data_IF_528625452006
#
_entry.id   IF_528625452006
#
_cell.length_a   1.000
_cell.length_b   1.000
_cell.length_c   1.000
_cell.angle_alpha   90.00
_cell.angle_beta   90.00
_cell.angle_gamma   90.00
#
_symmetry.space_group_name_H-M   'P 1'
#
loop_
_entity.id
_entity.type
_entity.pdbx_description
1 polymer ?
#
# COMPACT_ATOMS: atom_id res chain seq x y z
N UNK A 1 21.04 11.45 -24.42
CA UNK A 1 22.34 11.33 -23.00
C UNK A 1 21.68 12.44 -22.18
N UNK A 2 21.07 12.28 -20.97
CA UNK A 2 20.44 12.59 -20.15
C UNK A 2 19.03 12.08 -19.74
N UNK A 3 18.98 12.38 -17.81
CA UNK A 3 18.13 12.07 -16.85
C UNK A 3 18.18 10.90 -16.45
N UNK A 4 19.12 10.63 -15.07
CA UNK A 4 19.08 9.72 -14.28
C UNK A 4 20.30 10.22 -13.33
N UNK A 5 19.96 11.45 -12.72
CA UNK A 5 20.30 11.99 -11.56
C UNK A 5 19.77 11.25 -10.39
N UNK A 6 20.56 10.53 -10.19
CA UNK A 6 20.87 10.40 -8.36
C UNK A 6 19.06 10.55 -7.12
N UNK A 7 18.66 9.35 -7.84
CA UNK A 7 17.76 8.29 -6.97
C UNK A 7 19.19 7.86 -6.25
N UNK A 8 18.66 8.34 -4.66
CA UNK A 8 19.10 7.27 -3.72
C UNK A 8 18.66 5.92 -3.86
N UNK A 9 19.55 5.11 -4.14
CA UNK A 9 19.20 3.55 -4.19
C UNK A 9 18.34 3.60 -2.82
N UNK A 10 16.53 3.28 -3.04
CA UNK A 10 15.37 2.82 -1.83
C UNK A 10 16.10 1.67 -1.26
N UNK A 11 16.49 1.89 0.23
CA UNK A 11 16.95 0.70 1.24
C UNK A 11 15.90 0.48 1.24
N UNK A 12 15.92 -0.74 1.24
CA UNK A 12 14.95 -1.87 1.56
C UNK A 12 15.09 -1.91 3.57
N UNK A 13 13.98 -1.59 4.13
CA UNK A 13 13.89 -1.54 6.07
C UNK A 13 13.61 -3.09 5.92
N UNK A 14 14.41 -4.09 5.84
CA UNK A 14 14.27 -5.70 6.49
C UNK A 14 13.65 -5.90 7.57
N UNK A 15 12.84 -6.70 7.59
CA UNK A 15 12.23 -7.53 8.93
C UNK A 15 13.59 -8.28 9.39
N UNK A 16 13.53 -9.27 10.92
CA UNK A 16 14.34 -9.80 11.54
C UNK A 16 13.92 -10.90 11.02
N UNK A 17 12.54 -11.92 10.48
CA UNK A 17 12.35 -13.05 10.21
C UNK A 17 11.58 -13.24 8.56
N UNK A 18 12.06 -13.94 8.13
CA UNK A 18 10.86 -14.05 6.87
C UNK A 18 10.30 -15.22 6.58
N UNK A 19 9.87 -15.38 5.55
CA UNK A 19 8.99 -17.01 5.65
C UNK A 19 7.47 -16.64 5.67
N UNK A 20 6.60 -17.69 6.46
CA UNK A 20 4.81 -17.93 6.37
C UNK A 20 3.93 -16.61 6.91
N UNK A 21 4.55 -15.90 7.78
CA UNK A 21 4.24 -15.13 8.50
C UNK A 21 5.02 -13.69 8.27
N UNK A 22 5.51 -13.28 7.37
CA UNK A 22 6.59 -12.00 7.30
C UNK A 22 5.77 -11.47 5.77
N UNK A 23 5.76 -10.46 6.28
CA UNK A 23 5.10 -9.39 5.02
C UNK A 23 5.82 -8.14 4.42
N UNK A 24 5.83 -8.21 2.88
CA UNK A 24 6.84 -6.76 2.68
C UNK A 24 5.52 -5.72 1.96
N UNK A 25 5.57 -4.27 2.92
CA UNK A 25 4.88 -3.44 2.53
C UNK A 25 5.52 -2.66 2.10
N UNK A 26 5.40 -2.41 0.05
CA UNK A 26 5.42 -1.59 -0.41
C UNK A 26 4.82 -0.30 -0.59
N UNK A 27 5.66 0.79 -0.01
CA UNK A 27 5.27 2.34 0.63
C UNK A 27 5.39 3.20 -0.75
N UNK A 28 4.67 4.14 -0.72
CA UNK A 28 4.45 5.47 -1.85
C UNK A 28 5.64 6.34 -0.68
N UNK A 29 6.94 6.69 -1.32
CA UNK A 29 7.56 7.62 -1.02
C UNK A 29 8.48 7.60 0.14
N UNK A 30 9.78 7.76 0.45
CA UNK A 30 10.92 7.43 1.53
C UNK A 30 9.68 8.02 3.14
N UNK A 31 9.12 9.19 3.31
CA UNK A 31 8.65 9.73 4.14
C UNK A 31 7.73 9.22 4.79
N UNK A 32 6.61 8.69 3.89
CA UNK A 32 5.68 7.50 4.44
C UNK A 32 6.47 6.44 4.85
N UNK A 33 7.06 5.90 4.13
CA UNK A 33 8.20 4.60 4.40
C UNK A 33 8.72 4.88 6.01
N UNK A 34 9.27 5.63 5.94
CA UNK A 34 10.09 6.28 7.70
C UNK A 34 8.49 6.26 8.40
N UNK A 35 7.64 6.65 8.39
CA UNK A 35 6.83 6.65 9.25
C UNK A 35 6.11 5.44 9.45
N UNK A 36 5.97 4.20 8.22
CA UNK A 36 4.95 2.70 8.53
C UNK A 36 6.15 2.45 9.45
N UNK A 37 8.03 2.36 8.54
CA UNK A 37 9.11 1.46 9.56
C UNK A 37 9.24 1.70 10.81
N UNK A 38 8.24 3.03 11.87
CA UNK A 38 8.43 3.71 13.09
C UNK A 38 7.23 2.65 13.76
N UNK A 39 6.29 2.29 13.10
CA UNK A 39 5.04 1.44 13.56
C UNK A 39 5.10 0.32 13.34
N UNK A 40 5.96 -0.45 12.42
CA UNK A 40 5.70 -1.82 12.23
C UNK A 40 6.57 -2.57 13.17
N UNK A 41 5.83 -4.19 12.87
CA UNK A 41 6.59 -4.89 13.52
C UNK A 41 7.30 -5.79 12.83
N UNK A 42 8.38 -5.32 13.24
CA UNK A 42 9.71 -5.03 12.86
C UNK A 42 10.38 -6.61 12.64
N UNK A 43 10.08 -7.84 13.19
CA UNK A 43 10.15 -8.82 13.65
C UNK A 43 9.68 -9.36 12.33
N UNK A 44 8.93 -8.92 11.46
CA UNK A 44 8.09 -10.01 10.20
C UNK A 44 7.58 -8.86 9.15
N UNK A 45 7.96 -7.76 9.85
CA UNK A 45 6.90 -6.38 8.85
C UNK A 45 8.46 -6.19 8.21
N UNK A 46 8.53 -6.41 6.82
CA UNK A 46 9.36 -5.38 5.79
C UNK A 46 9.09 -4.13 5.36
N UNK A 47 9.75 -3.05 5.01
CA UNK A 47 9.49 -1.94 4.46
C UNK A 47 10.15 -1.48 2.71
N UNK A 48 9.77 -1.49 1.98
CA UNK A 48 10.27 -1.20 0.53
C UNK A 48 9.69 0.29 0.81
N UNK A 49 10.22 1.63 0.69
CA UNK A 49 10.13 2.57 -0.42
C UNK A 49 10.00 2.69 -1.91
N UNK A 50 8.76 2.81 -2.51
CA UNK A 50 8.90 3.09 -3.75
C UNK A 50 8.94 4.68 -3.96
N UNK A 51 10.35 4.80 -4.83
CA UNK A 51 10.08 6.46 -5.09
C UNK A 51 10.00 6.45 -6.87
N UNK A 52 9.48 7.45 -6.94
CA UNK A 52 9.23 8.05 -8.37
C UNK A 52 8.28 6.61 -8.55
N UNK A 53 7.33 6.93 -10.36
CA UNK A 53 6.57 6.65 -10.88
C UNK A 53 7.36 5.67 -11.58
N UNK A 54 6.47 3.96 -11.44
CA UNK A 54 6.76 2.80 -12.02
C UNK A 54 6.96 3.12 -13.56
N UNK A 55 7.77 2.39 -14.40
CA UNK A 55 7.32 2.01 -15.50
C UNK A 55 5.83 1.33 -16.08
N UNK A 56 5.11 1.57 -16.78
CA UNK A 56 4.54 0.79 -16.80
C UNK A 56 4.60 -0.34 -18.17
N UNK A 57 5.36 -1.67 -17.06
CA UNK A 57 5.47 -3.02 -17.59
C UNK A 57 4.54 -3.40 -17.99
N UNK A 58 3.06 -3.16 -18.67
CA UNK A 58 2.40 -4.30 -19.43
C UNK A 58 2.81 -3.78 -21.15
N UNK A 59 2.75 -2.24 -21.25
CA UNK A 59 3.33 -1.73 -22.76
C UNK A 59 4.99 -1.83 -22.79
N UNK A 60 5.68 -1.76 -21.66
CA UNK A 60 7.41 -2.47 -22.08
C UNK A 60 7.57 -3.12 -22.58
N UNK A 61 8.85 -3.44 -23.10
CA UNK A 61 9.47 -4.72 -23.87
C UNK A 61 10.54 -5.08 -22.02
N UNK A 62 10.14 -6.30 -22.57
CA UNK A 62 10.70 -7.20 -21.25
C UNK A 62 12.03 -6.40 -20.88
N UNK A 63 13.09 -6.10 -22.14
CA UNK A 63 14.54 -5.73 -21.68
C UNK A 63 14.24 -4.28 -20.35
N UNK A 64 13.12 -3.60 -20.62
CA UNK A 64 12.86 -2.37 -20.04
C UNK A 64 12.53 -2.26 -18.52
N UNK A 65 11.94 -3.50 -18.78
CA UNK A 65 11.05 -3.78 -17.07
C UNK A 65 11.95 -4.86 -16.32
N UNK A 66 13.10 -5.28 -16.92
CA UNK A 66 14.86 -6.60 -16.48
C UNK A 66 15.32 -5.05 -16.09
N UNK A 67 15.69 -3.69 -16.79
CA UNK A 67 16.60 -2.71 -16.27
C UNK A 67 16.09 -1.77 -15.61
N UNK A 68 14.99 -1.96 -15.23
CA UNK A 68 13.98 -1.02 -14.48
C UNK A 68 14.64 -1.33 -12.63
N UNK A 69 15.28 -0.13 -12.18
CA UNK A 69 15.27 -0.05 -10.93
C UNK A 69 14.08 -0.79 -9.84
N UNK A 70 13.49 0.09 -9.76
CA UNK A 70 12.37 -0.30 -9.07
C UNK A 70 11.68 -1.66 -9.08
N UNK A 71 11.17 -2.39 -10.19
CA UNK A 71 11.48 -3.61 -10.73
C UNK A 71 11.95 -4.29 -10.11
N UNK A 72 13.56 -4.38 -10.57
CA UNK A 72 14.67 -5.29 -9.91
C UNK A 72 14.62 -4.82 -7.88
N UNK A 73 14.56 -3.85 -7.99
CA UNK A 73 14.49 -4.20 -6.31
C UNK A 73 13.52 -4.41 -5.70
N UNK A 74 12.15 -4.46 -6.04
CA UNK A 74 11.18 -5.16 -5.80
C UNK A 74 11.04 -6.80 -5.91
N UNK A 75 12.04 -6.66 -6.92
CA UNK A 75 12.34 -8.65 -7.53
C UNK A 75 13.28 -9.21 -6.19
N UNK A 76 14.51 -8.17 -5.81
CA UNK A 76 15.20 -8.42 -5.18
C UNK A 76 14.76 -8.60 -3.60
N UNK A 77 13.81 -7.86 -3.51
CA UNK A 77 13.40 -8.18 -1.79
C UNK A 77 12.28 -9.00 -1.79
N UNK A 78 11.27 -9.63 -2.84
CA UNK A 78 10.96 -10.50 -2.95
C UNK A 78 12.04 -11.88 -2.66
N UNK A 79 13.08 -11.74 -3.01
CA UNK A 79 14.08 -13.23 -3.21
C UNK A 79 13.79 -13.69 -4.70
N UNK A 80 13.35 -12.70 -6.03
CA UNK A 80 13.47 -13.35 -7.07
C UNK A 80 14.63 -13.11 -7.28
N UNK A 81 15.16 -14.17 -8.97
CA UNK A 81 15.98 -14.11 -9.36
C UNK A 81 16.14 -12.76 -10.28
N UNK A 82 15.32 -12.09 -10.71
CA UNK A 82 14.92 -11.01 -11.70
C UNK A 82 13.62 -10.66 -11.90
N UNK A 83 13.57 -8.56 -12.21
CA UNK A 83 11.88 -8.55 -12.31
C UNK A 83 10.91 -9.13 -13.56
N UNK A 84 11.51 -9.69 -14.35
CA UNK A 84 10.93 -10.55 -15.72
C UNK A 84 10.85 -12.18 -15.52
N UNK A 85 11.51 -12.65 -14.27
CA UNK A 85 12.05 -14.31 -14.59
C UNK A 85 11.19 -15.04 -14.32
N UNK A 86 10.06 -14.68 -13.74
CA UNK A 86 8.66 -15.49 -13.66
C UNK A 86 7.16 -15.31 -14.69
N UNK A 87 7.45 -14.54 -15.31
CA UNK A 87 6.75 -14.06 -16.66
C UNK A 87 5.76 -15.75 -16.59
N UNK A 88 5.13 -15.70 -17.36
CA UNK A 88 3.82 -17.31 -17.79
C UNK A 88 3.67 -18.16 -16.90
N UNK A 89 3.88 -17.72 -15.62
CA UNK A 89 3.44 -17.99 -14.45
C UNK A 89 4.43 -19.90 -14.46
N UNK A 90 6.01 -19.34 -14.61
CA UNK A 90 6.52 -20.15 -13.89
C UNK A 90 6.37 -19.95 -12.66
N UNK A 91 7.07 -21.65 -12.22
CA UNK A 91 6.81 -21.77 -10.16
C UNK A 91 7.66 -20.38 -9.42
N UNK A 92 7.19 -20.44 -8.39
CA UNK A 92 7.64 -19.55 -7.51
C UNK A 92 8.42 -19.85 -6.69
N UNK A 93 10.31 -19.51 -6.30
CA UNK A 93 10.80 -20.00 -5.66
C UNK A 93 10.38 -19.61 -4.54
N UNK A 94 10.58 -20.04 -3.39
CA UNK A 94 10.67 -19.70 -1.81
C UNK A 94 10.60 -18.21 -1.82
N UNK A 95 9.76 -17.66 -1.49
CA UNK A 95 9.58 -16.11 -1.26
C UNK A 95 10.43 -15.53 0.21
N UNK A 96 10.78 -14.73 0.17
CA UNK A 96 11.05 -13.72 1.62
C UNK A 96 10.11 -13.38 2.69
N UNK A 97 8.96 -13.35 1.84
CA UNK A 97 7.76 -12.74 2.30
C UNK A 97 6.74 -13.37 1.99
N UNK A 98 5.81 -13.85 2.83
CA UNK A 98 4.65 -14.52 2.15
C UNK A 98 3.43 -13.57 1.66
N UNK A 99 3.33 -12.60 2.06
CA UNK A 99 2.55 -11.24 1.49
C UNK A 99 3.01 -10.42 1.53
N UNK A 100 2.86 -9.57 -0.18
CA UNK A 100 3.02 -8.22 -0.23
C UNK A 100 1.72 -7.74 -0.20
N UNK A 101 2.52 -6.63 0.67
CA UNK A 101 1.32 -5.20 1.11
C UNK A 101 1.52 -4.17 0.16
N UNK A 102 0.39 -3.67 -0.90
CA UNK A 102 0.66 -2.57 -1.55
C UNK A 102 -0.03 -1.18 -0.34
N UNK A 103 1.04 -0.49 -0.04
CA UNK A 103 0.38 0.78 0.98
C UNK A 103 0.67 2.43 0.04
N UNK A 104 -0.45 2.75 -0.74
CA UNK A 104 -0.31 3.87 -1.51
C UNK A 104 -1.05 5.20 -0.81
N UNK A 105 -0.94 6.22 -1.09
CA UNK A 105 -2.06 7.51 -1.08
C UNK A 105 -3.26 7.08 -2.21
N UNK A 106 -4.60 7.28 -1.16
CA UNK A 106 -5.86 7.80 -1.95
C UNK A 106 -5.94 8.70 -2.93
N UNK A 107 -4.87 9.19 -3.51
CA UNK A 107 -4.84 10.39 -4.16
C UNK A 107 -4.63 9.82 -5.69
N UNK A 108 -4.98 10.66 -7.02
CA UNK A 108 -4.83 10.21 -8.19
C UNK A 108 -3.34 9.92 -8.74
N UNK A 109 -2.20 9.97 -7.64
CA UNK A 109 -1.07 9.85 -8.18
C UNK A 109 -0.91 8.20 -7.42
N UNK A 110 -0.79 8.11 -5.91
CA UNK A 110 -0.73 7.16 -5.59
C UNK A 110 -1.80 5.61 -5.90
N UNK A 111 -3.36 6.10 -6.80
CA UNK A 111 -3.65 5.25 -7.45
C UNK A 111 -3.68 4.87 -9.02
N UNK A 112 -2.74 5.79 -9.42
CA UNK A 112 -1.72 5.53 -10.47
C UNK A 112 -0.89 4.45 -10.46
N UNK A 113 0.21 4.98 -9.38
CA UNK A 113 1.59 4.13 -8.49
C UNK A 113 0.82 2.79 -8.82
N UNK A 114 -0.44 2.58 -7.93
CA UNK A 114 -0.71 1.06 -7.26
C UNK A 114 -0.89 0.30 -8.72
N UNK A 115 -2.04 1.24 -9.87
CA UNK A 115 -2.07 0.39 -10.94
C UNK A 115 -0.96 -0.13 -11.37
N UNK A 116 0.38 0.70 -12.16
CA UNK A 116 0.84 0.51 -12.71
C UNK A 116 1.65 -0.74 -12.23
N UNK A 117 1.99 -0.86 -10.50
CA UNK A 117 2.06 -1.87 -9.89
C UNK A 117 2.11 -3.01 -10.08
N UNK A 118 0.14 -2.65 -9.93
CA UNK A 118 -0.90 -4.22 -10.54
C UNK A 118 -0.57 -4.69 -12.09
N UNK A 119 -0.35 -4.00 -13.10
CA UNK A 119 -0.13 -4.39 -14.09
C UNK A 119 1.26 -5.34 -14.67
N UNK A 120 1.91 -4.67 -13.92
CA UNK A 120 3.54 -5.11 -13.44
C UNK A 120 3.15 -6.86 -13.10
N UNK A 121 2.74 -6.72 -11.54
CA UNK A 121 2.36 -7.83 -10.91
C UNK A 121 1.69 -9.20 -11.89
N UNK A 122 0.81 -8.78 -12.31
CA UNK A 122 -0.27 -9.49 -13.22
C UNK A 122 0.44 -10.13 -14.91
N UNK A 123 1.30 -9.03 -15.13
CA UNK A 123 2.21 -9.61 -16.27
C UNK A 123 3.17 -10.92 -16.28
N UNK A 124 4.22 -10.02 -15.12
CA UNK A 124 5.53 -10.82 -14.69
C UNK A 124 5.34 -11.77 -13.16
N UNK A 125 4.36 -11.53 -12.82
CA UNK A 125 4.53 -12.32 -11.06
C UNK A 125 2.75 -12.79 -11.18
N UNK A 126 2.31 -13.58 -11.87
CA UNK A 126 0.52 -13.78 -11.71
C UNK A 126 0.61 -14.82 -10.84
N UNK A 127 1.85 -15.55 -10.78
CA UNK A 127 1.41 -16.55 -9.59
C UNK A 127 1.56 -15.73 -8.17
N UNK A 128 1.64 -14.72 -7.62
CA UNK A 128 1.51 -14.07 -6.66
C UNK A 128 0.20 -13.57 -6.19
N UNK A 129 -0.21 -13.29 -7.32
CA UNK A 129 -2.02 -12.88 -7.15
C UNK A 129 -2.83 -14.39 -7.41
N UNK A 130 -2.53 -14.90 -7.97
CA UNK A 130 -2.81 -16.57 -7.58
C UNK A 130 -2.98 -17.04 -6.45
N UNK A 131 -1.60 -16.97 -5.73
CA UNK A 131 -2.17 -17.15 -4.44
C UNK A 131 -2.68 -16.51 -3.87
N UNK A 132 -3.14 -15.50 -3.50
CA UNK A 132 -3.47 -14.61 -2.65
C UNK A 132 -2.34 -13.90 -1.62
N UNK A 133 -1.47 -13.53 -2.31
CA UNK A 133 -0.41 -13.03 -1.49
C UNK A 133 -0.29 -11.42 -1.80
N UNK A 134 -0.96 -11.01 -2.55
CA UNK A 134 -1.32 -9.60 -3.02
C UNK A 134 -2.33 -9.13 -2.02
N UNK A 135 -2.25 -8.07 -1.45
CA UNK A 135 -2.89 -7.43 -0.61
C UNK A 135 -2.86 -5.91 -0.68
N UNK A 136 -4.30 -5.12 -1.13
CA UNK A 136 -4.58 -3.37 -0.89
C UNK A 136 -4.19 -3.26 0.20
N UNK A 137 -3.45 -1.98 1.16
CA UNK A 137 -4.09 -2.11 1.81
C UNK A 137 -4.77 -0.39 1.72
N UNK A 138 -5.65 -0.02 2.61
CA UNK A 138 -6.56 1.05 2.10
C UNK A 138 -6.18 2.23 3.65
N UNK A 139 -6.09 3.33 3.12
CA UNK A 139 -5.41 4.47 4.39
C UNK A 139 -7.02 5.09 4.64
N UNK A 140 -7.10 5.14 6.01
CA UNK A 140 -8.19 5.99 6.07
C UNK A 140 -8.34 7.53 5.08
N UNK A 141 -8.92 8.11 4.53
CA UNK A 141 -8.99 9.32 4.30
C UNK A 141 -9.24 10.64 4.97
N UNK A 142 -10.08 10.48 6.23
CA UNK A 142 -10.05 11.36 7.14
C UNK A 142 -10.76 10.70 8.85
N UNK A 143 -11.59 11.46 9.41
CA UNK A 143 -12.01 11.03 10.84
C UNK A 143 -12.86 11.81 10.94
N UNK A 144 -14.03 11.63 11.85
CA UNK A 144 -14.86 12.71 12.64
C UNK A 144 -14.76 12.61 14.09
N UNK A 145 -14.29 13.27 14.76
CA UNK A 145 -14.64 13.36 16.72
C UNK A 145 -15.61 14.09 16.82
N UNK A 146 -15.63 13.95 18.46
CA UNK A 146 -17.41 14.27 19.34
C UNK A 146 -17.03 13.84 20.44
N UNK A 147 -17.72 14.70 20.47
CA UNK A 147 -18.32 14.22 22.40
C UNK A 147 -19.98 13.52 22.33
N UNK A 148 -19.91 12.23 22.97
CA UNK A 148 -21.67 12.45 22.85
C UNK A 148 -21.99 12.92 24.03
N UNK A 149 -23.18 13.25 23.60
CA UNK A 149 -24.18 14.23 24.24
C UNK A 149 -24.35 13.89 25.52
N UNK A 150 -24.49 12.30 26.01
CA UNK A 150 -25.28 11.70 26.99
C UNK A 150 -24.37 11.45 27.99
N UNK A 151 -23.01 11.04 27.53
CA UNK A 151 -22.26 9.85 28.80
C UNK A 151 -20.33 10.92 28.26
N UNK A 152 -20.98 11.28 27.77
CA UNK A 152 -19.77 12.97 27.79
C UNK A 152 -18.32 12.04 27.58
N UNK A 153 -18.34 11.10 26.69
CA UNK A 153 -17.27 10.46 25.91
C UNK A 153 -16.47 11.26 25.14
N UNK A 154 -15.24 10.93 24.39
CA UNK A 154 -15.08 11.54 22.86
C UNK A 154 -14.69 10.28 22.66
N UNK A 155 -15.69 10.60 21.64
CA UNK A 155 -15.46 9.42 19.75
C UNK A 155 -14.62 9.84 18.46
N UNK A 156 -14.29 9.18 18.32
CA UNK A 156 -13.66 9.02 17.17
C UNK A 156 -13.51 8.29 16.34
N UNK A 157 -14.33 8.39 14.70
CA UNK A 157 -14.59 7.54 13.65
C UNK A 157 -13.70 7.90 12.42
N UNK A 158 -13.11 6.92 11.66
CA UNK A 158 -12.58 7.07 10.68
C UNK A 158 -13.01 6.79 9.29
N UNK A 159 -12.86 7.40 8.88
CA UNK A 159 -13.93 7.47 7.29
C UNK A 159 -12.68 7.18 6.48
N UNK A 160 -13.26 6.33 5.48
CA UNK A 160 -11.99 5.96 4.00
C UNK A 160 -12.59 6.32 2.90
N UNK A 161 -14.08 7.38 2.49
CA UNK A 161 -14.24 7.74 1.61
C UNK A 161 -14.87 9.23 1.91
N UNK A 162 -15.40 10.08 0.77
CA UNK A 162 -15.93 11.30 0.87
C UNK A 162 -17.22 11.61 1.00
N UNK A 163 -17.85 9.55 1.05
CA UNK A 163 -19.60 9.86 1.19
C UNK A 163 -19.82 9.82 2.73
N UNK A 164 -18.83 8.65 3.22
CA UNK A 164 -18.59 7.81 4.55
C UNK A 164 -18.28 9.41 5.65
N UNK A 165 -17.63 10.04 5.09
CA UNK A 165 -16.43 11.48 5.59
C UNK A 165 -18.21 12.41 6.56
N UNK A 166 -19.13 12.60 5.28
CA UNK A 166 -20.43 13.47 5.65
C UNK A 166 -21.51 12.75 6.41
N UNK A 167 -21.77 11.38 6.19
CA UNK A 167 -22.59 10.61 7.01
C UNK A 167 -22.30 10.44 7.95
N UNK A 168 -20.65 10.24 8.76
CA UNK A 168 -20.21 9.89 10.09
C UNK A 168 -20.88 11.94 10.82
N UNK A 169 -20.37 12.43 10.05
CA UNK A 169 -20.55 13.51 10.42
C UNK A 169 -22.20 13.67 10.67
N UNK A 170 -22.77 13.83 9.77
CA UNK A 170 -24.49 13.97 10.19
C UNK A 170 -24.96 13.06 11.18
N UNK A 171 -24.41 11.69 11.67
CA UNK A 171 -24.88 10.54 12.27
C UNK A 171 -24.17 11.32 13.63
N UNK A 172 -23.10 11.68 13.83
CA UNK A 172 -22.66 12.06 15.32
C UNK A 172 -23.49 13.82 15.30
N UNK A 173 -23.90 14.25 14.63
CA UNK A 173 -25.15 15.33 15.23
C UNK A 173 -26.16 14.97 14.97
N UNK A 174 -27.26 13.68 14.61
CA UNK A 174 -28.18 13.41 15.28
C UNK A 174 -28.24 12.66 16.21
N UNK A 175 -27.30 12.22 17.06
CA UNK A 175 -27.10 11.44 18.12
C UNK A 175 -26.38 12.43 19.01
N UNK A 176 -26.75 14.18 18.70
CA UNK A 176 -26.70 14.91 19.94
C UNK A 176 -24.83 14.95 20.54
N UNK A 177 -24.15 14.50 19.03
CA UNK A 177 -23.01 14.68 19.38
C UNK A 177 -22.44 16.36 19.92
N UNK A 178 -21.75 16.56 20.73
CA UNK A 178 -21.24 17.98 20.88
C UNK A 178 -19.79 17.66 20.34
N UNK A 179 -19.24 19.62 19.84
CA UNK A 179 -18.38 19.22 19.52
C UNK A 179 -17.37 18.54 18.44
N UNK A 180 -18.29 18.57 17.39
CA UNK A 180 -18.36 17.75 15.97
C UNK A 180 -17.51 18.46 15.19
N UNK A 181 -16.15 18.00 15.17
CA UNK A 181 -14.99 17.80 14.57
C UNK A 181 -14.72 17.16 13.56
N UNK A 182 -14.13 17.05 12.16
CA UNK A 182 -13.62 16.48 10.94
C UNK A 182 -12.82 16.85 10.71
N UNK A 183 -12.00 16.25 10.34
CA UNK A 183 -10.16 15.74 9.80
C UNK A 183 -9.97 15.17 8.36
N UNK A 184 -9.74 15.92 7.93
CA UNK A 184 -8.85 15.42 6.16
C UNK A 184 -7.86 15.20 6.31
N UNK A 185 -7.24 13.90 6.38
CA UNK A 185 -5.66 13.41 5.75
C UNK A 185 -5.52 13.60 4.48
N UNK A 186 -4.56 14.22 4.28
CA UNK A 186 -3.56 14.61 2.61
C UNK A 186 -2.81 13.34 2.21
N UNK A 187 -2.70 12.09 3.32
CA UNK A 187 -1.99 11.53 2.36
C UNK A 187 -0.98 10.39 3.79
N UNK A 188 -0.34 9.78 3.10
CA UNK A 188 -0.08 8.67 4.39
C UNK A 188 1.06 9.11 5.59
N UNK A 189 1.69 10.50 5.31
CA UNK A 189 2.99 10.96 5.66
C UNK A 189 1.83 12.14 6.93
N UNK A 190 0.38 12.41 6.60
CA UNK A 190 0.14 13.08 7.75
C UNK A 190 -0.94 12.68 8.52
N UNK A 191 -0.72 10.95 8.85
CA UNK A 191 -1.31 10.25 9.35
C UNK A 191 -0.91 10.31 10.96
N UNK A 192 -1.80 10.50 12.00
CA UNK A 192 -1.34 10.59 13.34
C UNK A 192 -1.02 8.54 13.47
N UNK A 193 0.04 8.62 14.54
CA UNK A 193 0.85 7.30 14.17
C UNK A 193 0.34 6.11 14.64
N UNK A 194 -0.67 6.73 15.82
CA UNK A 194 -1.88 5.07 16.17
C UNK A 194 -2.86 5.04 14.95
N UNK A 195 -3.45 6.01 14.24
CA UNK A 195 -4.33 5.71 13.41
C UNK A 195 -3.38 5.21 12.04
N UNK A 196 -2.02 5.48 11.92
CA UNK A 196 -1.80 4.59 10.49
C UNK A 196 -0.87 2.82 10.98
N UNK A 197 -0.84 2.88 12.70
CA UNK A 197 -0.64 1.82 13.10
C UNK A 197 -1.35 0.60 12.79
N UNK A 198 -2.97 1.05 13.53
CA UNK A 198 -4.23 0.97 13.89
C UNK A 198 -4.77 0.42 11.89
N UNK A 199 -4.74 1.21 11.25
CA UNK A 199 -5.66 1.09 9.96
C UNK A 199 -4.89 0.71 8.87
N UNK A 200 -3.10 0.91 9.29
CA UNK A 200 -2.37 0.30 7.68
C UNK A 200 -1.85 -0.28 8.09
N UNK A 201 -1.08 -0.75 8.90
CA UNK A 201 0.22 -1.34 9.62
C UNK A 201 -0.15 -2.70 10.44
N UNK A 202 -1.09 -2.93 11.57
CA UNK A 202 -1.46 -4.12 12.37
C UNK A 202 -2.26 -4.96 11.72
N UNK A 203 -1.72 -6.36 11.56
CA UNK A 203 -2.49 -7.18 10.83
C UNK A 203 -4.01 -7.86 11.01
N UNK A 204 -4.11 -7.35 12.33
CA UNK A 204 -5.65 -7.63 13.26
C UNK A 204 -6.69 -6.59 13.11
N UNK A 205 -6.14 -5.65 12.21
CA UNK A 205 -7.00 -4.18 12.76
C UNK A 205 -6.90 -3.42 11.52
N UNK A 206 -5.64 -3.51 10.81
CA UNK A 206 -5.76 -2.93 9.17
C UNK A 206 -6.98 -3.09 8.19
N UNK A 207 -6.99 -1.85 7.39
CA UNK A 207 -8.13 -2.02 6.19
C UNK A 207 -7.17 -2.62 5.20
N UNK A 208 -7.44 -4.27 4.86
CA UNK A 208 -6.60 -4.22 3.87
C UNK A 208 -7.89 -5.40 3.22
N UNK A 209 -7.24 -5.41 1.52
CA UNK A 209 -8.29 -6.78 0.83
C UNK A 209 -6.87 -7.43 0.03
N UNK A 210 -7.28 -8.64 -0.13
CA UNK A 210 -6.34 -9.65 -0.91
C UNK A 210 -7.03 -8.68 -2.04
N UNK A 211 -6.35 -8.80 -3.39
CA UNK A 211 -6.36 -8.14 -4.75
C UNK A 211 -6.74 -9.04 -5.57
N UNK A 212 -8.51 -9.02 -6.35
CA UNK A 212 -8.75 -10.26 -7.30
C UNK A 212 -8.75 -9.96 -8.23
N UNK A 213 -9.36 -10.54 -9.27
CA UNK A 213 -9.02 -10.66 -10.03
C UNK A 213 -10.12 -8.96 -10.81
N UNK A 214 -11.15 -9.11 -10.45
CA UNK A 214 -11.87 -7.76 -10.58
C UNK A 214 -11.37 -6.58 -10.57
N UNK A 215 -10.47 -6.92 -9.68
CA UNK A 215 -9.67 -5.22 -9.72
C UNK A 215 -8.30 -4.96 -10.36
N UNK A 216 -8.23 -6.28 -10.49
CA UNK A 216 -6.66 -6.22 -12.29
C UNK A 216 -7.79 -5.92 -13.95
N UNK A 217 -9.14 -6.46 -13.63
CA UNK A 217 -9.60 -5.86 -14.80
C UNK A 217 -9.89 -4.62 -15.10
N UNK A 218 -10.40 -4.07 -14.01
CA UNK A 218 -10.31 -2.33 -14.09
C UNK A 218 -9.24 -1.87 -14.59
N UNK A 219 -8.16 -2.59 -13.65
CA UNK A 219 -6.61 -1.91 -14.27
C UNK A 219 -6.30 -1.65 -15.58
N UNK A 220 -6.35 -3.06 -15.92
CA UNK A 220 -6.13 -3.35 -17.11
C UNK A 220 -6.93 -2.57 -18.24
N UNK A 221 -8.05 -2.34 -17.95
CA UNK A 221 -8.82 -1.63 -19.13
C UNK A 221 -9.09 -0.10 -19.17
N UNK A 222 -8.50 0.28 -18.28
CA UNK A 222 -8.22 1.51 -17.90
C UNK A 222 -6.26 2.04 -17.96
N UNK A 223 -5.47 1.36 -17.66
CA UNK A 223 -4.38 1.83 -18.14
C UNK A 223 -3.34 0.51 -18.84
N UNK A 224 -3.85 -0.30 -19.43
CA UNK A 224 -2.94 -1.78 -19.68
C UNK A 224 -3.19 -1.01 -21.76
#
# INVERSE_FOLDING_TARGET
>A
MGYYRGQASAVLLDSQQHGEQAELLLVEGDSAAQSVAAVRQSLRQAVLPLQGKPLNAWRASERKVAESPLYQQLAMALGLEGATAHAEGAALPTLRFARLMLLFDPDADGIHIGALVLLYLQRWLPQLLREERVWMVRPPLGAVRWTDGETGEILLQQAYAQPQLQQLRQLALEQGGLDVQQFVYRGLGSLPQQVLFEACVQPATRHAHVVRESDLRAVVDVFG
#
